data_IF_060794758338
#
_entry.id   IF_060794758338
#
_cell.length_a   1.000
_cell.length_b   1.000
_cell.length_c   1.000
_cell.angle_alpha   90.00
_cell.angle_beta   90.00
_cell.angle_gamma   90.00
#
_symmetry.space_group_name_H-M   'P 1'
#
loop_
_entity.id
_entity.type
_entity.pdbx_description
1 polymer ?
#
# COMPACT_ATOMS: atom_id res chain seq x y z
N UNK A 1 -11.38 37.74 -25.50
CA UNK A 1 -11.46 36.13 -26.32
C UNK A 1 -10.45 37.13 -27.47
N UNK A 2 -9.15 36.39 -28.05
CA UNK A 2 -8.53 37.06 -29.30
C UNK A 2 -8.18 35.76 -30.01
N UNK A 3 -8.62 35.62 -31.13
CA UNK A 3 -8.50 34.72 -32.13
C UNK A 3 -7.23 35.14 -32.64
N UNK A 4 -6.05 34.31 -32.54
CA UNK A 4 -4.71 34.67 -33.46
C UNK A 4 -4.84 33.43 -34.75
N UNK A 5 -4.45 34.76 -35.98
CA UNK A 5 -4.38 34.52 -37.17
C UNK A 5 -3.57 33.73 -37.53
N UNK A 6 -4.63 32.66 -38.16
CA UNK A 6 -4.20 31.62 -38.97
C UNK A 6 -4.23 29.81 -38.64
N UNK A 7 -3.88 29.49 -37.54
CA UNK A 7 -4.02 28.27 -37.33
C UNK A 7 -5.40 27.88 -36.52
N UNK A 8 -6.18 28.75 -36.14
CA UNK A 8 -7.33 27.73 -35.53
C UNK A 8 -7.28 27.53 -33.99
N UNK A 9 -6.21 27.93 -33.26
CA UNK A 9 -5.78 27.64 -32.21
C UNK A 9 -6.43 28.96 -31.07
N UNK A 10 -7.20 28.36 -29.90
CA UNK A 10 -7.39 29.16 -28.75
C UNK A 10 -6.30 29.04 -27.51
N UNK A 11 -6.29 29.93 -27.23
CA UNK A 11 -5.36 30.39 -25.80
C UNK A 11 -5.87 31.39 -25.05
N UNK A 12 -5.83 30.89 -23.69
CA UNK A 12 -5.88 31.70 -22.46
C UNK A 12 -4.40 31.71 -21.80
N UNK A 13 -4.04 33.26 -22.06
CA UNK A 13 -3.17 33.63 -21.07
C UNK A 13 -3.62 34.74 -20.36
N UNK A 14 -2.50 35.51 -19.35
CA UNK A 14 -2.29 36.64 -18.90
C UNK A 14 -1.61 37.51 -20.06
N UNK A 15 -1.58 38.72 -20.33
CA UNK A 15 -0.43 40.01 -20.70
C UNK A 15 -0.13 40.29 -19.73
N UNK A 16 1.04 41.16 -19.94
CA UNK A 16 1.50 41.80 -19.15
C UNK A 16 1.86 43.40 -19.55
N UNK A 17 0.70 43.38 -20.84
CA UNK A 17 0.49 45.11 -21.24
C UNK A 17 -0.37 44.98 -21.93
N UNK A 18 -1.28 46.24 -21.98
CA UNK A 18 -2.32 47.12 -21.94
C UNK A 18 -2.82 47.17 -24.13
N UNK A 19 -1.49 47.07 -24.70
CA UNK A 19 -1.33 47.19 -26.17
C UNK A 19 -0.60 46.04 -27.09
N UNK A 20 -0.74 45.18 -25.96
CA UNK A 20 -0.17 43.80 -27.02
C UNK A 20 -0.44 42.38 -26.63
N UNK A 21 -1.29 41.73 -27.32
CA UNK A 21 -1.64 40.31 -27.21
C UNK A 21 -0.83 39.29 -26.68
N UNK A 22 0.80 40.02 -26.39
CA UNK A 22 1.86 39.12 -25.81
C UNK A 22 1.61 38.29 -24.26
N UNK A 23 1.27 36.86 -24.23
CA UNK A 23 1.29 36.38 -23.22
C UNK A 23 2.32 36.18 -22.21
N UNK A 24 2.46 36.82 -21.33
CA UNK A 24 3.76 36.74 -20.16
C UNK A 24 3.55 35.31 -19.85
N UNK A 25 2.67 34.31 -19.46
CA UNK A 25 2.23 33.19 -19.48
C UNK A 25 1.16 32.22 -20.23
N UNK A 26 1.20 31.45 -20.69
CA UNK A 26 0.26 30.86 -21.09
C UNK A 26 -0.31 29.58 -20.45
N UNK A 27 -2.07 29.86 -19.93
CA UNK A 27 -2.31 29.27 -19.41
C UNK A 27 -2.80 28.06 -19.61
N UNK A 28 -3.72 28.03 -21.01
CA UNK A 28 -4.02 27.06 -21.68
C UNK A 28 -3.88 27.20 -22.96
N UNK A 29 -3.87 26.14 -24.00
CA UNK A 29 -4.14 26.08 -25.50
C UNK A 29 -5.08 25.00 -25.97
N UNK A 30 -5.44 25.44 -26.80
CA UNK A 30 -5.99 24.32 -27.59
C UNK A 30 -6.01 24.51 -29.23
N UNK A 31 -5.14 23.43 -29.57
CA UNK A 31 -5.01 23.81 -30.96
C UNK A 31 -5.48 22.76 -31.73
N UNK A 32 -6.09 23.02 -33.25
CA UNK A 32 -6.95 22.51 -33.88
C UNK A 32 -5.84 21.11 -34.44
N UNK A 33 -7.01 20.05 -34.59
CA UNK A 33 -5.84 18.46 -34.69
C UNK A 33 -4.74 18.51 -34.37
N UNK A 34 -4.15 19.22 -33.27
CA UNK A 34 -3.25 18.82 -32.20
C UNK A 34 -3.82 18.44 -30.52
N UNK A 35 -2.46 18.69 -29.54
CA UNK A 35 -2.66 18.60 -28.09
C UNK A 35 -3.67 19.87 -27.76
N UNK A 36 -4.10 19.63 -27.00
CA UNK A 36 -4.52 20.74 -25.75
C UNK A 36 -3.79 20.56 -24.52
N UNK A 37 -3.30 21.56 -23.80
CA UNK A 37 -2.91 21.74 -22.87
C UNK A 37 -3.33 22.82 -21.98
N UNK A 38 -2.63 22.74 -20.45
CA UNK A 38 -3.03 23.23 -19.25
C UNK A 38 -1.55 23.46 -18.70
N UNK A 39 -1.06 24.85 -18.50
CA UNK A 39 0.11 25.27 -18.20
C UNK A 39 -0.06 25.59 -16.56
N UNK A 40 1.08 25.53 -15.94
CA UNK A 40 1.58 26.23 -14.61
C UNK A 40 2.93 27.03 -14.89
N UNK A 41 3.06 28.42 -14.91
CA UNK A 41 4.01 29.01 -15.40
C UNK A 41 4.89 28.82 -16.71
N UNK A 42 4.33 28.81 -17.25
CA UNK A 42 4.00 28.83 -18.81
C UNK A 42 4.69 27.67 -19.42
N UNK A 43 4.43 26.47 -18.28
CA UNK A 43 4.95 25.43 -18.59
C UNK A 43 3.82 23.78 -18.82
N UNK A 44 3.55 23.05 -19.95
CA UNK A 44 2.64 22.40 -19.82
C UNK A 44 2.71 21.19 -18.51
N UNK A 45 1.45 21.46 -17.53
CA UNK A 45 0.96 20.52 -16.36
C UNK A 45 0.38 19.17 -17.27
N UNK A 46 -0.75 19.31 -18.14
CA UNK A 46 -1.42 18.38 -18.80
C UNK A 46 -1.43 18.91 -20.31
N UNK A 47 -1.63 17.91 -20.97
CA UNK A 47 -1.41 17.61 -22.35
C UNK A 47 -2.29 16.59 -22.76
N UNK A 48 -3.62 16.58 -23.66
CA UNK A 48 -3.78 15.36 -24.54
C UNK A 48 -3.12 15.10 -26.02
N UNK A 49 -2.80 13.79 -25.59
CA UNK A 49 -2.33 12.95 -26.97
C UNK A 49 -3.23 12.18 -27.95
N UNK A 50 -2.89 11.53 -28.97
CA UNK A 50 -3.74 10.41 -29.43
C UNK A 50 -4.29 9.58 -28.85
N UNK A 51 -3.28 9.14 -27.59
CA UNK A 51 -3.84 8.01 -26.84
C UNK A 51 -3.77 8.26 -25.37
N UNK A 52 -4.37 9.19 -25.07
CA UNK A 52 -5.04 9.83 -24.05
C UNK A 52 -4.28 11.36 -23.26
N UNK A 53 -3.93 11.27 -21.79
CA UNK A 53 -3.69 12.38 -21.28
C UNK A 53 -2.21 12.52 -20.51
N UNK A 54 -1.54 13.65 -20.94
CA UNK A 54 -0.17 13.19 -20.44
C UNK A 54 0.02 14.16 -19.34
N UNK A 55 0.63 13.91 -18.05
CA UNK A 55 0.78 15.04 -17.03
C UNK A 55 1.98 14.84 -16.50
N UNK A 56 2.43 15.75 -16.07
CA UNK A 56 3.74 16.27 -15.86
C UNK A 56 3.79 17.06 -14.16
N UNK A 57 3.88 15.61 -13.39
CA UNK A 57 3.75 16.01 -11.95
C UNK A 57 2.51 15.03 -11.48
N UNK A 58 2.04 15.20 -9.84
CA UNK A 58 1.30 14.12 -9.45
C UNK A 58 0.33 14.33 -9.76
N UNK A 59 -0.98 13.18 -9.84
CA UNK A 59 -2.56 13.60 -9.56
C UNK A 59 -2.47 13.21 -8.75
N UNK A 60 -3.28 13.91 -7.77
CA UNK A 60 -4.20 13.58 -6.61
C UNK A 60 -5.45 13.55 -6.87
N UNK A 61 -6.18 12.12 -6.79
CA UNK A 61 -7.57 11.67 -7.15
C UNK A 61 -7.91 10.68 -6.01
N UNK A 62 -9.24 10.93 -5.27
CA UNK A 62 -9.72 10.40 -4.21
C UNK A 62 -9.76 8.98 -4.99
N UNK A 63 -10.22 8.29 -6.25
CA UNK A 63 -10.35 7.53 -7.05
C UNK A 63 -10.03 7.03 -8.24
N UNK A 64 -9.41 5.81 -8.13
CA UNK A 64 -9.46 5.45 -10.14
C UNK A 64 -9.97 4.73 -10.46
N UNK A 65 -10.67 4.26 -11.42
CA UNK A 65 -11.39 3.12 -11.65
C UNK A 65 -11.31 2.28 -13.22
N UNK A 66 -11.06 1.21 -13.38
CA UNK A 66 -10.46 0.59 -14.47
C UNK A 66 -9.67 -0.64 -14.72
N UNK A 67 -9.21 -1.28 -15.40
CA UNK A 67 -8.45 -2.09 -15.17
C UNK A 67 -6.71 -1.66 -15.13
N UNK A 68 -6.28 -1.65 -13.68
CA UNK A 68 -4.34 -1.40 -12.92
C UNK A 68 -3.66 -2.17 -14.00
N UNK A 69 -3.72 -3.18 -15.09
CA UNK A 69 -2.89 -3.89 -15.88
C UNK A 69 -1.81 -3.25 -16.27
N UNK A 70 -2.29 -2.23 -17.07
CA UNK A 70 -1.36 -1.25 -17.38
C UNK A 70 -0.68 0.17 -16.74
N UNK A 71 -0.37 -0.21 -15.40
CA UNK A 71 0.19 0.93 -14.30
C UNK A 71 1.69 0.27 -14.06
N UNK A 72 2.49 0.92 -14.13
CA UNK A 72 3.68 0.19 -13.77
C UNK A 72 4.18 1.20 -12.77
N UNK A 73 4.99 0.89 -11.81
CA UNK A 73 5.43 1.42 -10.71
C UNK A 73 5.01 1.87 -9.47
N UNK A 74 3.65 0.93 -9.39
CA UNK A 74 2.79 0.70 -8.48
C UNK A 74 3.35 0.19 -7.21
N UNK A 75 4.34 0.60 -6.24
CA UNK A 75 4.49 0.01 -4.96
C UNK A 75 3.14 -0.27 -3.97
N UNK A 76 2.21 -1.39 -4.48
CA UNK A 76 1.65 -2.28 -3.99
C UNK A 76 2.36 -2.77 -2.88
N UNK A 77 3.10 -2.42 -2.18
CA UNK A 77 4.15 -3.09 -0.81
C UNK A 77 3.13 -3.71 -0.21
N UNK A 78 3.21 -5.37 0.03
CA UNK A 78 2.84 -5.58 1.14
C UNK A 78 3.07 -4.89 2.66
N UNK A 79 2.38 -4.57 3.26
CA UNK A 79 3.11 -3.61 4.21
C UNK A 79 3.49 -4.79 5.71
N UNK A 80 4.58 -4.46 5.80
CA UNK A 80 5.19 -5.26 6.48
C UNK A 80 5.22 -4.87 8.30
N UNK A 81 4.76 -5.14 9.09
CA UNK A 81 4.59 -4.57 10.62
C UNK A 81 6.37 -5.69 10.92
N UNK A 82 6.83 -4.67 11.68
CA UNK A 82 8.12 -5.83 12.90
C UNK A 82 7.96 -5.52 14.47
N UNK A 83 8.59 -6.86 14.90
CA UNK A 83 7.45 -6.53 16.72
C UNK A 83 8.92 -7.19 17.16
N UNK A 84 10.02 -6.57 18.16
CA UNK A 84 10.71 -7.35 18.93
C UNK A 84 10.32 -7.54 20.18
N UNK A 85 10.32 -9.04 20.62
CA UNK A 85 9.40 -9.13 22.36
C UNK A 85 10.55 -10.04 22.76
N UNK A 86 10.71 -10.20 24.08
CA UNK A 86 11.61 -10.63 24.81
C UNK A 86 10.86 -11.26 26.37
N UNK A 87 11.19 -12.09 26.76
CA UNK A 87 10.81 -12.83 28.07
C UNK A 87 9.15 -12.06 28.78
N UNK A 88 8.37 -13.49 28.64
CA UNK A 88 7.17 -12.99 29.44
C UNK A 88 6.05 -11.45 28.32
N UNK A 89 6.46 -11.39 27.56
CA UNK A 89 6.05 -10.34 26.30
C UNK A 89 4.78 -10.94 25.22
N UNK A 90 3.67 -9.97 24.63
CA UNK A 90 2.63 -10.09 23.82
C UNK A 90 3.07 -9.74 22.67
N UNK A 91 2.80 -9.70 21.88
CA UNK A 91 3.56 -9.83 20.38
C UNK A 91 1.80 -9.59 19.72
N UNK A 92 0.92 -8.40 19.83
CA UNK A 92 0.05 -8.45 19.63
C UNK A 92 0.05 -7.39 17.80
N UNK A 93 -0.32 -8.65 17.05
CA UNK A 93 -0.33 -8.13 15.58
C UNK A 93 -1.29 -7.32 14.91
N UNK A 94 -0.17 -6.04 14.42
CA UNK A 94 -1.55 -5.33 13.88
C UNK A 94 -2.23 -5.67 12.19
N UNK A 95 -3.33 -6.43 12.50
CA UNK A 95 -3.37 -6.79 10.81
C UNK A 95 -4.45 -5.68 10.15
N UNK A 96 -4.15 -4.70 10.34
CA UNK A 96 -4.10 -3.43 9.38
C UNK A 96 -2.95 -3.84 8.29
N UNK A 97 -1.84 -4.43 8.28
CA UNK A 97 -0.66 -5.25 7.83
C UNK A 97 -1.06 -6.04 7.36
N UNK A 98 0.15 -6.67 6.35
CA UNK A 98 -0.64 -7.87 5.13
C UNK A 98 0.68 -8.73 5.91
N UNK A 99 2.17 -8.63 6.03
CA UNK A 99 2.97 -9.72 6.63
C UNK A 99 3.47 -8.93 8.06
N UNK A 100 3.90 -9.73 8.99
CA UNK A 100 4.42 -9.79 10.38
C UNK A 100 5.76 -10.25 10.60
N UNK A 101 6.46 -9.41 10.71
CA UNK A 101 7.96 -10.32 11.64
C UNK A 101 8.26 -10.48 13.00
N UNK A 102 8.03 -11.35 13.75
CA UNK A 102 8.56 -11.30 15.06
C UNK A 102 9.55 -11.96 15.21
N UNK A 103 10.41 -11.39 16.09
CA UNK A 103 12.00 -11.68 16.49
C UNK A 103 11.96 -11.84 18.32
N UNK A 104 11.90 -13.09 18.32
CA UNK A 104 11.42 -13.72 19.86
C UNK A 104 12.70 -13.95 20.68
N UNK A 105 12.83 -13.57 22.19
CA UNK A 105 13.77 -14.04 22.68
C UNK A 105 13.06 -14.60 24.31
N UNK A 106 13.35 -15.97 24.74
CA UNK A 106 12.66 -16.42 25.86
C UNK A 106 11.00 -16.52 25.52
N UNK A 107 9.88 -16.32 26.53
CA UNK A 107 8.64 -17.26 26.02
C UNK A 107 7.79 -15.47 25.39
N UNK A 108 7.11 -15.77 24.25
CA UNK A 108 6.42 -14.93 23.67
C UNK A 108 5.48 -15.45 23.53
N UNK A 109 3.97 -14.64 23.73
CA UNK A 109 3.13 -14.80 23.00
C UNK A 109 2.54 -14.06 21.64
N UNK A 110 1.73 -14.55 20.63
CA UNK A 110 1.26 -14.08 19.77
C UNK A 110 -0.39 -13.77 19.65
N UNK A 111 -0.48 -12.44 19.34
CA UNK A 111 -1.41 -12.58 19.89
C UNK A 111 -1.88 -11.45 18.57
N UNK A 112 -3.48 -10.87 18.43
CA UNK A 112 -3.96 -9.83 17.25
C UNK A 112 -4.35 -9.16 17.93
N UNK A 113 -4.42 -7.59 16.66
CA UNK A 113 -5.80 -6.69 16.71
C UNK A 113 -6.36 -6.59 15.58
N UNK A 114 -7.44 -5.85 15.71
CA UNK A 114 -8.05 -5.73 14.26
C UNK A 114 -8.51 -6.66 13.38
N UNK A 115 -8.17 -6.30 11.97
CA UNK A 115 -8.58 -7.18 10.89
C UNK A 115 -9.79 -7.30 10.42
N UNK A 116 -10.12 -7.62 9.27
CA UNK A 116 -11.75 -7.80 8.25
C UNK A 116 -11.39 -9.32 8.29
N UNK A 117 -13.11 -10.29 8.21
CA UNK A 117 -13.18 -11.66 7.64
C UNK A 117 -12.54 -11.44 6.10
N UNK A 118 -12.39 -12.56 6.34
CA UNK A 118 -11.48 -12.97 4.73
C UNK A 118 -10.12 -12.08 4.21
N UNK A 119 -8.97 -11.86 5.25
CA UNK A 119 -7.91 -11.02 5.50
C UNK A 119 -6.94 -12.44 5.56
N UNK A 120 -6.41 -11.89 5.10
CA UNK A 120 -4.75 -13.48 4.80
C UNK A 120 -3.36 -12.57 5.10
N UNK A 121 -2.57 -13.08 5.76
CA UNK A 121 -2.01 -12.73 6.44
C UNK A 121 -0.68 -13.60 6.84
N UNK A 122 0.29 -13.03 6.48
CA UNK A 122 1.93 -13.81 7.26
C UNK A 122 2.46 -13.52 8.44
N UNK A 123 3.11 -14.60 9.05
CA UNK A 123 3.74 -14.10 10.56
C UNK A 123 5.29 -15.18 10.23
N UNK A 124 5.96 -14.56 10.07
CA UNK A 124 7.46 -14.45 10.22
C UNK A 124 7.97 -14.71 11.44
N UNK A 125 8.31 -15.78 12.48
CA UNK A 125 8.50 -15.55 13.36
C UNK A 125 10.22 -16.07 13.27
N UNK A 126 11.23 -15.26 13.88
CA UNK A 126 12.65 -15.13 14.17
C UNK A 126 13.30 -14.81 15.45
N UNK A 127 13.64 -16.58 15.74
CA UNK A 127 14.03 -16.90 17.19
C UNK A 127 15.92 -16.39 17.29
N UNK A 128 15.69 -14.57 18.27
CA UNK A 128 16.86 -14.13 18.36
C UNK A 128 17.98 -14.74 19.41
N UNK A 129 17.09 -15.63 20.47
CA UNK A 129 18.31 -16.96 21.08
C UNK A 129 17.00 -17.68 21.65
N UNK A 130 17.46 -18.50 22.37
CA UNK A 130 16.42 -19.41 22.25
C UNK A 130 14.62 -18.86 23.05
N UNK A 131 13.72 -19.22 22.15
CA UNK A 131 12.66 -18.80 22.26
C UNK A 131 11.69 -20.57 22.23
N UNK A 132 10.71 -19.63 22.97
CA UNK A 132 9.47 -20.89 23.26
C UNK A 132 8.55 -19.55 22.97
N UNK A 133 7.46 -19.66 21.42
CA UNK A 133 6.44 -19.19 20.87
C UNK A 133 5.19 -19.73 21.45
N UNK A 134 4.42 -19.48 22.03
CA UNK A 134 2.75 -19.51 22.24
C UNK A 134 1.89 -19.12 21.27
N UNK A 135 0.42 -19.23 21.44
CA UNK A 135 -0.56 -18.75 20.51
C UNK A 135 -1.71 -18.17 21.05
N UNK A 136 -2.40 -17.08 21.12
CA UNK A 136 -3.61 -16.57 21.76
C UNK A 136 -4.80 -17.44 21.40
N UNK A 137 -5.59 -17.83 21.85
CA UNK A 137 -7.35 -18.56 21.63
C UNK A 137 -7.72 -18.41 20.55
N UNK A 138 -7.44 -17.14 19.60
CA UNK A 138 -7.95 -16.89 18.62
C UNK A 138 -6.74 -17.88 17.38
N UNK A 139 -6.20 -18.20 17.38
CA UNK A 139 -5.45 -19.17 16.29
C UNK A 139 -5.67 -20.54 16.60
N UNK A 140 -6.35 -21.24 15.31
CA UNK A 140 -7.07 -22.15 14.87
C UNK A 140 -5.94 -23.08 14.18
N UNK A 141 -5.58 -24.08 14.74
CA UNK A 141 -4.68 -25.20 14.06
C UNK A 141 -5.52 -26.31 13.39
N UNK A 142 -4.88 -27.24 12.38
CA UNK A 142 -5.52 -28.11 12.39
C UNK A 142 -5.41 -29.06 13.46
N UNK A 143 -6.76 -29.93 13.72
CA UNK A 143 -6.91 -31.05 14.36
C UNK A 143 -6.85 -30.32 16.01
N UNK A 144 -7.01 -29.22 16.29
CA UNK A 144 -6.50 -28.11 17.55
C UNK A 144 -5.90 -28.26 18.48
N UNK A 145 -4.32 -28.39 17.89
CA UNK A 145 -3.11 -29.01 18.57
C UNK A 145 -2.78 -27.59 17.70
N UNK A 146 -1.73 -27.02 18.99
CA UNK A 146 -0.74 -25.53 18.56
C UNK A 146 0.52 -26.28 18.25
N UNK A 147 1.16 -25.90 16.73
CA UNK A 147 2.07 -26.33 16.33
C UNK A 147 3.44 -26.29 17.21
N UNK A 148 4.35 -27.50 17.60
CA UNK A 148 5.26 -27.00 18.18
C UNK A 148 6.16 -26.92 17.31
N UNK A 149 6.83 -25.18 17.76
CA UNK A 149 7.68 -24.26 16.73
C UNK A 149 9.30 -24.34 17.56
N UNK A 150 10.18 -24.73 16.41
CA UNK A 150 11.98 -25.38 17.07
C UNK A 150 12.14 -23.79 18.09
N UNK A 151 13.07 -24.33 18.98
CA UNK A 151 13.18 -23.19 20.60
C UNK A 151 14.31 -22.42 20.06
N UNK A 152 15.41 -23.50 19.06
CA UNK A 152 17.29 -22.66 18.88
C UNK A 152 17.07 -21.30 18.26
N UNK A 153 18.25 -21.00 19.17
CA UNK A 153 18.43 -19.84 18.45
C UNK A 153 18.58 -19.51 16.66
N UNK A 154 18.28 -18.58 15.91
CA UNK A 154 18.41 -18.72 14.60
C UNK A 154 17.48 -19.77 13.47
N UNK A 155 16.81 -20.13 14.35
CA UNK A 155 15.40 -21.11 13.82
C UNK A 155 14.40 -20.03 13.38
N UNK A 156 13.68 -20.19 12.33
CA UNK A 156 12.67 -19.37 11.80
C UNK A 156 11.46 -20.49 11.59
N UNK A 157 10.39 -19.73 12.03
CA UNK A 157 9.03 -20.11 11.26
C UNK A 157 7.84 -19.78 10.86
N UNK A 158 6.88 -19.82 9.58
CA UNK A 158 6.09 -19.27 9.04
C UNK A 158 5.06 -19.44 9.28
N UNK A 159 3.93 -18.87 9.99
CA UNK A 159 2.56 -18.98 10.26
C UNK A 159 1.73 -18.15 9.47
N UNK A 160 1.04 -18.93 8.27
CA UNK A 160 0.24 -17.98 7.44
C UNK A 160 -1.64 -18.48 8.06
N UNK A 161 -2.24 -17.47 8.11
CA UNK A 161 -3.48 -17.81 8.84
C UNK A 161 -4.39 -16.85 7.76
N UNK A 162 -5.98 -17.59 7.65
CA UNK A 162 -6.85 -16.24 7.43
C UNK A 162 -7.76 -15.72 8.56
N UNK A 163 -8.05 -14.63 8.34
CA UNK A 163 -9.51 -14.41 8.95
C UNK A 163 -10.73 -14.99 8.93
N UNK A 164 -11.15 -15.76 9.69
CA UNK A 164 -12.11 -16.29 9.87
C UNK A 164 -13.38 -16.07 10.15
N UNK A 165 -13.36 -15.64 11.21
CA UNK A 165 -14.60 -14.54 11.57
C UNK A 165 -13.96 -13.36 12.65
N UNK A 166 -14.41 -11.87 12.33
CA UNK A 166 -13.65 -10.70 12.89
C UNK A 166 -14.78 -10.55 14.04
N UNK A 167 -14.70 -10.15 15.20
CA UNK A 167 -15.08 -9.93 16.41
C UNK A 167 -15.99 -8.72 16.43
N UNK A 168 -16.85 -9.08 17.47
CA UNK A 168 -17.97 -7.64 17.33
C UNK A 168 -17.23 -6.10 17.26
N UNK A 169 -15.87 -6.12 17.64
CA UNK A 169 -15.23 -4.54 17.52
C UNK A 169 -13.79 -4.22 17.10
N UNK A 170 -13.80 -5.29 16.16
CA UNK A 170 -12.95 -4.98 15.06
C UNK A 170 -11.51 -6.13 15.76
N UNK A 171 -11.65 -7.08 16.50
CA UNK A 171 -10.58 -8.13 16.35
C UNK A 171 -11.19 -9.57 16.08
N UNK A 172 -10.18 -9.77 15.37
CA UNK A 172 -10.53 -10.96 14.90
C UNK A 172 -10.56 -12.34 15.75
N UNK A 173 -11.34 -13.12 16.41
CA UNK A 173 -11.62 -14.25 17.21
C UNK A 173 -11.34 -15.63 16.81
N UNK A 174 -11.48 -15.84 14.94
CA UNK A 174 -11.02 -17.10 14.59
C UNK A 174 -10.05 -16.66 13.63
N UNK A 175 -8.94 -17.20 13.53
CA UNK A 175 -8.12 -17.06 13.04
C UNK A 175 -7.96 -18.48 12.27
N UNK A 176 -8.15 -19.03 11.37
CA UNK A 176 -7.55 -20.22 10.65
C UNK A 176 -6.02 -20.32 10.31
N UNK A 177 -5.51 -21.26 11.13
CA UNK A 177 -3.85 -21.21 10.98
C UNK A 177 -3.17 -22.18 10.28
N UNK A 178 -2.19 -22.08 9.37
CA UNK A 178 -1.06 -23.22 8.81
C UNK A 178 0.23 -22.97 9.66
N UNK A 179 1.00 -23.85 9.85
CA UNK A 179 2.55 -23.48 10.19
C UNK A 179 3.77 -24.24 9.38
N UNK A 180 4.50 -23.68 8.71
CA UNK A 180 5.71 -24.12 8.21
C UNK A 180 6.96 -23.88 9.11
N UNK A 181 7.61 -25.22 9.45
CA UNK A 181 8.84 -24.57 10.68
C UNK A 181 10.07 -25.13 10.09
N UNK A 182 11.02 -24.79 11.51
CA UNK A 182 12.54 -24.98 10.91
C UNK A 182 12.85 -25.16 9.60
N UNK A 183 12.97 -23.41 9.09
CA UNK A 183 13.68 -22.80 8.33
C UNK A 183 15.31 -22.57 8.84
N UNK A 184 16.25 -23.06 8.60
CA UNK A 184 17.93 -23.09 8.94
C UNK A 184 18.71 -22.73 7.91
#
# INVERSE_FOLDING_TARGET
MAAGGGTGNIQFGVSNSATELSYSALMAEFKKGAECTLNFNGSPKLATSNTGITVTGTVAATAYTGDGSGLSGVSVGISTEALVKTNGQTASLDLTKDDHKVTATGTVTIDVTGGSEADSHTLRIVNSGIATVGFSTYFLFPSGGTPSLPTTSGAISIISFTVHRAGAVGVSTQLLSGASINFS
#
